data_IF_947887299832
#
_entry.id   IF_947887299832
#
_cell.length_a   1.000
_cell.length_b   1.000
_cell.length_c   1.000
_cell.angle_alpha   90.00
_cell.angle_beta   90.00
_cell.angle_gamma   90.00
#
_symmetry.space_group_name_H-M   'P 1'
#
loop_
_entity.id
_entity.type
_entity.pdbx_description
1 polymer ?
#
# COMPACT_ATOMS: atom_id res chain seq x y z
N UNK A 1 7.93 17.43 20.70
CA UNK A 1 8.96 17.18 19.74
C UNK A 1 8.47 16.03 18.95
N UNK A 2 8.88 15.89 17.37
CA UNK A 2 8.31 14.81 16.51
C UNK A 2 9.05 13.69 16.86
N UNK A 3 8.31 12.28 17.22
CA UNK A 3 8.84 11.33 17.47
C UNK A 3 9.77 10.80 16.84
N UNK A 4 11.16 10.53 17.09
CA UNK A 4 12.38 9.60 17.37
C UNK A 4 12.22 8.11 16.37
N UNK A 5 11.66 8.02 15.40
CA UNK A 5 11.83 6.63 14.71
C UNK A 5 12.54 6.42 13.99
N UNK A 6 13.18 5.50 13.89
CA UNK A 6 14.07 4.30 12.85
C UNK A 6 13.24 3.34 12.00
N UNK A 7 14.33 3.27 10.94
CA UNK A 7 13.35 1.90 9.90
C UNK A 7 13.13 1.05 10.97
N UNK A 8 13.96 0.35 11.95
CA UNK A 8 12.71 -0.51 12.69
C UNK A 8 11.75 -0.39 13.09
N UNK A 9 11.45 0.60 13.64
CA UNK A 9 9.86 0.82 14.32
C UNK A 9 8.90 0.45 13.62
N UNK A 10 9.45 0.42 12.17
CA UNK A 10 8.19 0.04 10.80
C UNK A 10 8.08 -1.24 10.70
N UNK A 11 9.40 -1.78 10.81
CA UNK A 11 9.16 -3.17 10.85
C UNK A 11 7.83 -4.18 11.54
N UNK A 12 7.63 -5.52 10.59
CA UNK A 12 7.07 -6.16 11.64
C UNK A 12 7.86 -7.74 11.94
N UNK A 13 7.75 -8.62 12.82
CA UNK A 13 7.89 -9.67 12.92
C UNK A 13 7.91 -10.95 11.70
N UNK A 14 6.78 -10.20 11.01
CA UNK A 14 6.22 -11.38 9.55
C UNK A 14 6.91 -11.58 8.77
N UNK A 15 7.35 -12.92 8.65
CA UNK A 15 8.41 -13.35 7.16
C UNK A 15 7.84 -13.17 5.62
N UNK A 16 8.35 -12.13 5.34
CA UNK A 16 8.32 -11.44 3.93
C UNK A 16 8.13 -12.92 2.91
N UNK A 17 6.96 -13.11 2.46
CA UNK A 17 6.71 -14.00 1.45
C UNK A 17 6.80 -14.19 -0.31
N UNK A 18 7.37 -13.25 -0.67
CA UNK A 18 7.93 -12.68 -1.81
C UNK A 18 8.76 -13.80 -2.59
N UNK A 19 9.04 -13.93 -3.48
CA UNK A 19 10.06 -14.68 -4.37
C UNK A 19 11.20 -14.12 -4.40
N UNK A 20 12.15 -14.55 -3.84
CA UNK A 20 13.77 -14.14 -4.28
C UNK A 20 14.15 -13.16 -5.15
N UNK A 21 14.38 -12.32 -5.06
CA UNK A 21 14.59 -11.62 -6.16
C UNK A 21 13.70 -10.71 -6.56
N UNK A 22 12.59 -10.45 -5.99
CA UNK A 22 11.27 -9.70 -6.29
C UNK A 22 11.43 -8.16 -6.01
N UNK A 23 10.92 -7.24 -7.05
CA UNK A 23 11.18 -6.07 -6.60
C UNK A 23 10.41 -4.91 -5.15
N UNK A 24 9.33 -5.89 -4.87
CA UNK A 24 8.48 -5.90 -3.60
C UNK A 24 9.37 -5.48 -2.13
N UNK A 25 10.24 -6.31 -2.19
CA UNK A 25 11.84 -5.79 -1.26
C UNK A 25 12.03 -4.67 -1.34
N UNK A 26 12.54 -4.14 -2.41
CA UNK A 26 12.81 -2.90 -2.51
C UNK A 26 12.17 -1.75 -2.12
N UNK A 27 11.05 -2.09 -2.72
CA UNK A 27 9.84 -1.08 -2.06
C UNK A 27 9.15 -0.76 -0.71
N UNK A 28 9.23 -2.27 -0.46
CA UNK A 28 9.33 -2.20 1.33
C UNK A 28 10.44 -1.34 1.83
N UNK A 29 11.75 -1.63 2.03
CA UNK A 29 12.66 -1.39 2.65
C UNK A 29 12.82 0.24 2.29
N UNK A 30 12.60 1.05 1.10
CA UNK A 30 12.45 1.98 1.04
C UNK A 30 11.48 2.99 2.04
N UNK A 31 10.55 2.07 1.80
CA UNK A 31 9.09 2.75 2.40
C UNK A 31 9.73 2.65 4.08
N UNK A 32 9.84 2.00 4.62
CA UNK A 32 10.03 1.60 5.96
C UNK A 32 11.08 2.70 6.55
N UNK A 33 12.32 2.90 5.36
CA UNK A 33 12.90 4.44 5.98
C UNK A 33 12.78 5.20 5.74
N UNK A 34 11.70 5.75 4.91
CA UNK A 34 11.45 7.05 4.58
C UNK A 34 10.18 7.81 5.72
N UNK A 35 9.32 6.51 6.14
CA UNK A 35 7.97 6.84 7.07
C UNK A 35 8.56 7.39 8.12
N UNK A 36 10.03 6.85 9.04
CA UNK A 36 10.59 7.95 10.40
C UNK A 36 10.52 9.62 9.60
N UNK A 37 11.12 9.52 8.52
CA UNK A 37 11.78 10.86 8.31
C UNK A 37 10.16 12.31 7.91
N UNK A 38 9.03 11.45 8.09
CA UNK A 38 7.73 11.91 7.65
C UNK A 38 7.51 12.98 9.20
N UNK A 39 8.38 12.81 9.89
CA UNK A 39 7.75 13.37 11.62
C UNK A 39 6.53 12.94 12.14
N UNK A 40 5.86 11.53 11.29
CA UNK A 40 4.19 11.59 11.71
C UNK A 40 4.36 10.84 12.68
N UNK A 41 3.91 10.47 13.64
CA UNK A 41 3.37 9.24 15.00
C UNK A 41 2.94 8.32 14.17
N UNK A 42 3.56 7.01 14.54
CA UNK A 42 3.94 6.06 13.64
C UNK A 42 1.90 5.37 13.84
N UNK A 43 1.17 5.80 14.52
CA UNK A 43 -0.09 5.51 14.98
C UNK A 43 -1.09 6.31 14.15
N UNK A 44 -0.42 6.84 13.53
CA UNK A 44 -1.39 7.82 12.95
C UNK A 44 -1.33 7.24 10.85
N UNK A 45 -0.27 6.79 10.78
CA UNK A 45 0.23 5.82 9.69
C UNK A 45 -1.10 4.78 9.66
N UNK A 46 -1.59 4.28 8.06
CA UNK A 46 -2.53 3.62 7.98
C UNK A 46 -2.14 2.90 6.71
N UNK A 47 -2.10 1.95 6.52
CA UNK A 47 -1.34 1.33 4.96
C UNK A 47 -2.70 0.33 4.64
N UNK A 48 -3.20 0.92 3.44
CA UNK A 48 -4.38 -0.15 2.83
C UNK A 48 -4.49 -0.88 1.67
N UNK A 49 -4.25 -2.14 1.31
CA UNK A 49 -4.23 -2.92 -0.15
C UNK A 49 -5.51 -3.61 -0.07
N UNK A 50 -5.15 -3.84 -1.36
CA UNK A 50 -6.35 -4.99 -2.47
C UNK A 50 -5.98 -6.46 -1.87
N UNK A 51 -5.85 -6.95 -3.32
CA UNK A 51 -5.39 -8.38 -3.67
C UNK A 51 -4.27 -8.70 -4.57
N UNK A 52 -2.96 -9.65 -4.19
CA UNK A 52 -2.03 -9.56 -4.66
C UNK A 52 -0.75 -9.43 -4.10
N UNK A 53 0.72 -9.97 -5.02
CA UNK A 53 1.87 -9.51 -4.46
C UNK A 53 1.71 -8.53 -3.98
N UNK A 54 1.55 -8.05 -4.53
CA UNK A 54 1.75 -6.31 -3.71
C UNK A 54 0.79 -6.32 -2.47
N UNK A 55 -0.36 -6.61 -2.47
CA UNK A 55 -0.82 -6.27 -1.49
C UNK A 55 -0.90 -7.10 -0.01
N UNK A 56 0.42 -7.73 -0.17
CA UNK A 56 0.84 -8.30 1.41
C UNK A 56 1.03 -7.47 2.04
N UNK A 57 1.93 -6.26 0.94
CA UNK A 57 2.70 -5.11 2.41
C UNK A 57 1.93 -4.45 3.56
N UNK A 58 1.03 -4.38 3.72
CA UNK A 58 0.86 -4.19 4.87
C UNK A 58 0.83 -4.40 6.15
N UNK A 59 0.86 -6.44 5.84
CA UNK A 59 1.61 -7.31 6.74
C UNK A 59 3.27 -7.24 7.11
N UNK A 60 3.62 -6.40 6.52
CA UNK A 60 4.76 -6.35 6.59
C UNK A 60 5.46 -4.62 6.83
N UNK A 61 4.42 -3.92 7.70
CA UNK A 61 4.14 -2.75 7.82
C UNK A 61 3.87 -2.88 9.38
N UNK A 62 4.95 -2.05 10.36
CA UNK A 62 4.16 -1.96 11.92
C UNK A 62 3.41 -0.81 12.23
N UNK A 63 2.29 -0.74 11.67
CA UNK A 63 1.28 0.66 11.29
C UNK A 63 0.26 -0.42 11.40
N UNK A 64 -1.00 0.59 11.84
CA UNK A 64 -2.10 0.37 11.07
C UNK A 64 -2.53 -0.47 9.83
N UNK A 65 -3.34 -0.92 9.23
CA UNK A 65 -3.36 -1.60 7.70
C UNK A 65 -4.81 -2.24 7.83
N UNK A 66 -5.24 -2.31 6.91
CA UNK A 66 -5.87 -2.70 6.00
C UNK A 66 -5.78 -3.74 5.10
N UNK A 67 -5.91 -5.43 4.92
CA UNK A 67 -5.95 -6.29 3.90
C UNK A 67 -7.17 -6.29 3.01
N UNK A 68 -7.73 -5.52 2.19
CA UNK A 68 -8.97 -5.16 1.50
C UNK A 68 -9.76 -6.60 0.54
N UNK A 69 -10.14 -6.31 -0.03
CA UNK A 69 -10.47 -7.08 -0.96
C UNK A 69 -10.29 -6.56 -2.51
N UNK A 70 -10.25 -7.38 -3.88
CA UNK A 70 -9.46 -7.48 -4.84
C UNK A 70 -9.72 -5.79 -5.54
N UNK A 71 -9.14 -4.80 -5.97
CA UNK A 71 -9.60 -3.91 -6.58
C UNK A 71 -10.47 -2.83 -5.18
N UNK A 72 -10.73 -3.24 -4.32
CA UNK A 72 -11.23 -1.90 -3.51
C UNK A 72 -10.98 -1.23 -2.23
N UNK A 73 -9.06 -1.24 -2.33
CA UNK A 73 -8.58 -0.44 -1.64
C UNK A 73 -8.66 0.95 -1.76
N UNK A 74 -8.63 1.67 -2.57
CA UNK A 74 -9.32 3.05 -3.16
C UNK A 74 -10.94 3.17 -2.40
N UNK A 75 -11.51 2.51 -2.93
CA UNK A 75 -12.62 2.92 -1.71
C UNK A 75 -13.01 2.66 -0.80
N UNK A 76 -12.04 1.97 0.31
CA UNK A 76 -12.05 1.48 1.88
C UNK A 76 -11.09 3.12 2.22
N UNK A 77 -9.91 3.23 1.50
CA UNK A 77 -9.29 4.38 2.13
C UNK A 77 -9.63 5.72 1.58
N UNK A 78 -10.81 5.79 0.87
CA UNK A 78 -11.24 7.10 0.33
C UNK A 78 -12.06 7.64 1.88
N UNK A 79 -12.80 5.87 2.21
CA UNK A 79 -13.86 6.31 3.48
C UNK A 79 -13.41 6.16 4.74
N UNK A 80 -11.59 5.52 5.10
CA UNK A 80 -11.63 5.90 6.01
C UNK A 80 -10.52 7.67 5.87
N UNK A 81 -10.36 7.84 5.03
CA UNK A 81 -9.55 9.61 5.60
C UNK A 81 -10.45 10.39 5.05
N UNK A 82 -12.03 10.47 4.88
CA UNK A 82 -13.00 11.66 5.02
C UNK A 82 -13.41 11.50 6.03
N UNK A 83 -13.46 9.79 6.86
CA UNK A 83 -14.01 9.85 8.06
C UNK A 83 -12.70 10.23 9.18
N UNK A 84 -12.06 10.49 8.83
CA UNK A 84 -10.39 10.73 9.90
C UNK A 84 -9.28 11.33 9.12
N UNK A 85 -9.47 12.57 8.54
CA UNK A 85 -8.63 12.98 8.16
C UNK A 85 -7.61 13.70 8.75
N UNK A 86 -7.19 13.75 10.08
CA UNK A 86 -5.76 13.28 10.67
C UNK A 86 -5.52 12.25 10.62
N UNK A 87 -5.10 11.42 10.02
CA UNK A 87 -4.85 9.83 9.60
C UNK A 87 -3.85 10.47 8.55
N UNK A 88 -2.39 9.68 8.23
CA UNK A 88 -2.10 9.57 7.00
C UNK A 88 -2.16 8.31 6.47
N UNK A 89 -2.91 8.19 4.95
CA UNK A 89 -3.35 6.98 4.63
C UNK A 89 -2.53 7.19 3.24
N UNK A 90 -2.13 5.75 3.18
CA UNK A 90 -1.34 5.20 2.18
C UNK A 90 -2.12 3.43 1.04
N UNK A 91 -2.21 3.64 0.38
CA UNK A 91 -2.62 2.28 -0.55
C UNK A 91 -1.31 1.93 -1.31
N UNK A 92 -1.08 0.76 -0.68
CA UNK A 92 -0.13 -0.47 -1.37
C UNK A 92 -1.14 -1.38 -2.40
N UNK A 93 -0.75 -1.63 -3.64
CA UNK A 93 -1.65 -1.86 -4.64
C UNK A 93 -0.77 -2.45 -6.05
N UNK A 94 -1.38 -3.65 -6.33
CA UNK A 94 -0.60 -3.77 -8.34
C UNK A 94 -1.32 -3.04 -9.45
N UNK A 95 -0.54 -2.98 -10.16
CA UNK A 95 -1.23 -2.66 -11.60
C UNK A 95 -2.75 -3.45 -11.60
N UNK A 96 -2.52 -4.91 -11.84
CA UNK A 96 -3.78 -5.79 -12.04
C UNK A 96 -4.97 -4.95 -11.01
N UNK A 97 -4.99 -4.94 -9.72
CA UNK A 97 -5.84 -4.46 -8.52
C UNK A 97 -5.96 -3.09 -8.59
N UNK A 98 -5.25 -1.96 -9.07
CA UNK A 98 -5.81 -0.62 -9.39
C UNK A 98 -6.05 -0.67 -10.44
N UNK A 99 -5.89 -1.17 -11.66
CA UNK A 99 -5.57 -0.45 -12.80
C UNK A 99 -6.84 -1.31 -13.64
N UNK A 100 -7.44 -2.76 -13.24
CA UNK A 100 -7.97 -3.56 -13.94
C UNK A 100 -9.33 -3.57 -13.24
N UNK A 101 -9.56 -4.29 -11.89
CA UNK A 101 -11.16 -4.73 -11.39
C UNK A 101 -10.85 -3.32 -10.51
N UNK A 102 -9.96 -2.86 -10.08
CA UNK A 102 -9.70 -1.68 -9.31
C UNK A 102 -10.16 -0.15 -10.22
N UNK A 103 -10.32 -0.37 -11.43
CA UNK A 103 -10.29 1.17 -12.14
C UNK A 103 -11.21 1.86 -11.79
N UNK A 104 -12.23 1.72 -11.51
CA UNK A 104 -12.94 2.91 -11.24
C UNK A 104 -13.02 3.63 -10.32
N UNK A 105 -12.58 2.88 -9.24
CA UNK A 105 -12.40 3.35 -7.59
C UNK A 105 -11.30 4.32 -7.52
N UNK A 106 -10.25 4.00 -8.82
CA UNK A 106 -8.82 4.57 -8.94
C UNK A 106 -9.25 5.99 -9.22
N UNK A 107 -10.03 6.33 -10.44
CA UNK A 107 -9.88 6.92 -11.16
C UNK A 107 -10.99 7.99 -10.48
N UNK A 108 -12.25 7.79 -9.28
CA UNK A 108 -12.86 8.11 -8.83
C UNK A 108 -12.53 9.11 -7.45
N UNK A 109 -11.32 8.28 -7.27
CA UNK A 109 -10.41 8.99 -5.67
C UNK A 109 -9.59 9.64 -6.44
N UNK A 110 -8.84 9.87 -7.38
CA UNK A 110 -8.17 10.72 -7.88
C UNK A 110 -8.96 11.99 -8.38
N UNK A 111 -10.08 11.99 -8.76
CA UNK A 111 -11.19 13.18 -9.58
C UNK A 111 -11.45 13.90 -8.13
N UNK A 112 -11.14 13.47 -6.75
CA UNK A 112 -11.79 13.70 -5.69
C UNK A 112 -11.43 14.00 -5.19
N UNK A 113 -9.52 14.05 -5.29
CA UNK A 113 -8.26 14.80 -4.68
C UNK A 113 -8.50 14.60 -2.88
N UNK A 114 -8.74 13.37 -2.71
CA UNK A 114 -8.64 13.05 -1.36
C UNK A 114 -8.19 13.12 -0.34
N UNK A 115 -6.65 13.33 -1.15
CA UNK A 115 -5.61 13.11 0.67
C UNK A 115 -4.80 12.12 0.49
N UNK A 116 -4.84 11.30 -0.51
CA UNK A 116 -4.60 10.10 -0.48
C UNK A 116 -3.11 9.36 -1.12
N UNK A 117 -2.54 8.77 -0.78
CA UNK A 117 -0.98 7.87 -1.09
C UNK A 117 -1.04 7.20 -1.56
N UNK A 118 -0.56 6.44 -2.95
CA UNK A 118 -0.87 5.28 -3.73
C UNK A 118 0.97 5.21 -4.21
N UNK A 119 1.24 3.73 -3.72
CA UNK A 119 2.32 3.10 -4.15
C UNK A 119 1.79 2.07 -5.48
N UNK A 120 1.77 1.85 -6.47
CA UNK A 120 1.36 0.98 -7.47
C UNK A 120 2.88 0.01 -7.59
N UNK A 121 2.51 -0.67 -7.59
CA UNK A 121 3.48 -1.52 -7.59
C UNK A 121 3.41 -2.51 -9.36
N UNK A 122 3.69 -1.71 -10.05
CA UNK A 122 3.90 -2.12 -11.92
C UNK A 122 5.10 -3.09 -12.47
N UNK A 123 4.68 -4.54 -11.70
CA UNK A 123 5.86 -5.43 -12.20
C UNK A 123 4.85 -5.89 -14.04
N UNK A 124 3.65 -5.66 -14.00
CA UNK A 124 3.38 -6.01 -15.80
C UNK A 124 2.58 -7.26 -16.04
N UNK A 125 2.04 -7.76 -14.88
CA UNK A 125 1.76 -9.11 -14.40
C UNK A 125 0.85 -9.64 -12.98
N UNK A 126 0.00 -10.44 -13.60
CA UNK A 126 -0.70 -11.05 -12.48
C UNK A 126 0.13 -11.92 -11.55
N UNK A 127 1.27 -11.51 -10.66
CA UNK A 127 2.17 -12.55 -10.45
C UNK A 127 1.55 -13.42 -8.85
N UNK A 128 0.69 -12.65 -8.28
CA UNK A 128 0.14 -13.65 -7.17
C UNK A 128 -0.70 -14.95 -7.51
N UNK A 129 -1.70 -14.85 -9.30
CA UNK A 129 -2.01 -15.76 -10.26
C UNK A 129 -1.86 -16.79 -10.73
N UNK A 130 -0.03 -16.74 -10.07
CA UNK A 130 0.90 -17.11 -11.54
C UNK A 130 1.26 -16.92 -12.59
N UNK A 131 1.03 -15.40 -13.20
CA UNK A 131 1.70 -15.19 -14.55
C UNK A 131 0.47 -14.28 -15.73
N UNK A 132 -0.82 -14.19 -15.37
CA UNK A 132 -1.43 -14.06 -16.54
C UNK A 132 -1.29 -12.67 -16.91
N UNK A 133 -1.50 -11.81 -17.82
CA UNK A 133 -1.13 -10.51 -18.70
C UNK A 133 -1.81 -9.62 -17.86
N UNK A 134 -1.87 -8.54 -17.35
CA UNK A 134 -2.17 -7.14 -17.47
C UNK A 134 -2.34 -5.83 -18.10
N UNK A 135 -3.28 -5.10 -17.49
CA UNK A 135 -3.15 -3.87 -18.18
C UNK A 135 -2.15 -2.79 -18.16
N UNK A 136 -0.81 -3.21 -17.81
CA UNK A 136 0.58 -2.42 -18.58
C UNK A 136 1.15 -3.79 -19.24
N UNK A 137 1.05 -4.43 -19.37
CA UNK A 137 1.95 -5.60 -20.09
C UNK A 137 2.56 -5.42 -21.19
#
# INVERSE_FOLDING_TARGET
>A
MPPVYTKKDFQTDQEVRWCPGCGDYAILSAVQSVFPELGIPREKFVVVSGIGCSSRFPYYMNTFGFHTIHGRAPAVATGLKVSRPDLDVWIATGDGDALSIGGNHTIHMLRRNVGLKVLLFNNRIYGLTKGQYSPTS
#
